data_IF_050544398841
#
_entry.id   IF_050544398841
#
_cell.length_a   1.000
_cell.length_b   1.000
_cell.length_c   1.000
_cell.angle_alpha   90.00
_cell.angle_beta   90.00
_cell.angle_gamma   90.00
#
_symmetry.space_group_name_H-M   'P 1'
#
loop_
_entity.id
_entity.type
_entity.pdbx_description
1 polymer ?
#
# COMPACT_ATOMS: atom_id res chain seq x y z
N UNK A 1 -9.72 16.56 -13.18
CA UNK A 1 -8.86 16.78 -11.99
C UNK A 1 -8.81 18.33 -12.39
N UNK A 2 -8.35 18.86 -11.24
CA UNK A 2 -7.86 20.12 -10.30
C UNK A 2 -7.05 20.15 -9.28
N UNK A 3 -6.24 21.00 -9.63
CA UNK A 3 -4.52 20.71 -9.26
C UNK A 3 -4.84 21.21 -7.95
N UNK A 4 -3.98 20.81 -6.97
CA UNK A 4 -4.21 21.49 -5.38
C UNK A 4 -3.20 22.01 -5.27
N UNK A 5 -3.09 22.49 -3.83
CA UNK A 5 -1.78 23.13 -3.24
C UNK A 5 -1.34 22.47 -2.23
N UNK A 6 -1.58 21.59 -2.07
CA UNK A 6 -1.20 21.05 -0.18
C UNK A 6 -0.14 19.44 -0.70
N UNK A 7 0.14 19.36 -1.62
CA UNK A 7 1.64 18.59 -2.05
C UNK A 7 0.96 17.22 -1.97
N UNK A 8 -0.43 16.83 -1.90
CA UNK A 8 -1.24 15.40 -2.34
C UNK A 8 -1.96 15.19 -4.02
N UNK A 9 -1.42 14.02 -4.25
CA UNK A 9 -2.31 13.71 -5.62
C UNK A 9 -3.02 12.48 -5.54
N UNK A 10 -4.62 12.76 -5.51
CA UNK A 10 -5.53 11.76 -5.06
C UNK A 10 -6.02 10.80 -7.04
N UNK A 11 -5.97 9.56 -7.14
CA UNK A 11 -6.28 8.99 -8.13
C UNK A 11 -7.70 8.12 -7.64
N UNK A 12 -8.06 8.00 -8.95
CA UNK A 12 -9.88 7.26 -9.09
C UNK A 12 -9.55 5.84 -8.61
N UNK A 13 -8.16 5.33 -8.84
CA UNK A 13 -7.96 3.52 -8.28
C UNK A 13 -6.25 3.61 -8.14
N UNK A 14 -6.13 2.39 -7.85
CA UNK A 14 -4.49 1.90 -7.86
C UNK A 14 -4.01 2.51 -9.56
N UNK A 15 -3.00 2.69 -9.93
CA UNK A 15 -2.41 2.86 -11.49
C UNK A 15 -2.11 1.52 -11.40
N UNK A 16 -1.61 0.67 -10.77
CA UNK A 16 -0.70 -0.88 -10.30
C UNK A 16 -1.85 -1.83 -11.03
N UNK A 17 -3.26 -1.68 -10.41
CA UNK A 17 -4.11 -2.59 -10.81
C UNK A 17 -5.34 -2.48 -11.48
N UNK A 18 -4.83 -2.94 -12.85
CA UNK A 18 -5.96 -2.90 -14.30
C UNK A 18 -7.47 -3.00 -13.45
N UNK A 19 -8.41 -1.65 -14.07
CA UNK A 19 -9.60 -1.53 -13.47
C UNK A 19 -10.20 -0.74 -11.91
N UNK A 20 -9.57 -1.26 -11.49
CA UNK A 20 -9.62 -0.44 -9.83
C UNK A 20 -9.79 0.76 -9.76
N UNK A 21 -10.76 0.86 -9.17
CA UNK A 21 -11.64 2.20 -8.63
C UNK A 21 -11.69 2.76 -7.10
N UNK A 22 -10.73 1.67 -6.55
CA UNK A 22 -10.34 2.21 -4.77
C UNK A 22 -9.73 3.58 -4.71
N UNK A 23 -10.32 4.69 -4.42
CA UNK A 23 -9.43 5.83 -4.34
C UNK A 23 -8.45 5.95 -3.64
N UNK A 24 -7.31 6.32 -3.93
CA UNK A 24 -5.91 6.59 -3.40
C UNK A 24 -5.29 8.11 -3.45
N UNK A 25 -4.85 8.64 -2.48
CA UNK A 25 -4.46 9.45 -2.29
C UNK A 25 -2.93 9.44 -1.88
N UNK A 26 -1.88 10.08 -2.47
CA UNK A 26 -0.58 9.79 -2.10
C UNK A 26 0.32 11.63 -1.96
N UNK A 27 1.39 11.36 -0.85
CA UNK A 27 2.32 12.30 -1.13
C UNK A 27 3.17 12.26 -2.84
N UNK A 28 4.06 13.34 -3.02
CA UNK A 28 4.90 12.81 -3.49
C UNK A 28 6.29 11.76 -3.57
N UNK A 29 6.86 11.57 -2.19
CA UNK A 29 7.46 10.03 -2.07
C UNK A 29 6.66 8.85 -2.56
N UNK A 30 5.34 8.71 -2.36
CA UNK A 30 4.32 7.22 -2.73
C UNK A 30 4.42 8.05 -3.95
N UNK A 31 3.93 8.51 -4.73
CA UNK A 31 4.13 8.64 -5.78
C UNK A 31 5.47 8.37 -6.95
N UNK A 32 6.62 8.84 -5.92
CA UNK A 32 7.78 8.22 -7.24
C UNK A 32 7.75 6.69 -6.77
N UNK A 33 7.49 6.14 -5.64
CA UNK A 33 7.48 4.91 -5.36
C UNK A 33 6.33 3.92 -6.72
N UNK A 34 5.19 4.52 -6.62
CA UNK A 34 4.22 4.10 -7.85
C UNK A 34 4.80 3.68 -8.90
N UNK A 35 5.76 5.26 -9.44
CA UNK A 35 6.40 5.30 -10.48
C UNK A 35 7.71 3.97 -10.72
N UNK A 36 7.83 3.64 -9.72
CA UNK A 36 9.26 2.73 -9.72
C UNK A 36 8.39 1.55 -9.84
N UNK A 37 7.39 1.23 -9.27
CA UNK A 37 6.55 -0.18 -8.95
C UNK A 37 5.94 -0.63 -10.57
N UNK A 38 5.59 0.72 -11.41
CA UNK A 38 4.91 0.47 -13.08
C UNK A 38 6.20 0.35 -13.83
N UNK A 39 7.33 0.81 -13.25
CA UNK A 39 8.84 0.48 -14.31
C UNK A 39 8.99 -0.71 -13.70
N UNK A 40 8.68 -1.91 -12.74
CA UNK A 40 9.48 -2.81 -12.45
C UNK A 40 11.15 -2.54 -11.96
N UNK A 41 11.33 -1.48 -11.13
CA UNK A 41 12.33 -0.64 -10.54
C UNK A 41 12.26 -0.70 -9.35
N UNK A 42 12.77 -0.81 -8.08
CA UNK A 42 13.15 -0.44 -6.76
C UNK A 42 13.50 0.61 -6.85
N UNK A 43 12.81 1.00 -5.42
CA UNK A 43 12.91 2.64 -4.76
C UNK A 43 12.48 2.56 -3.45
N UNK A 44 13.76 2.85 -2.64
CA UNK A 44 14.21 3.41 -1.14
C UNK A 44 13.70 4.60 -0.96
N UNK A 45 12.91 5.43 -0.11
CA UNK A 45 13.14 6.38 0.15
C UNK A 45 13.77 6.73 1.05
N UNK A 46 14.38 8.25 1.27
CA UNK A 46 15.17 8.72 2.18
C UNK A 46 14.66 9.25 3.13
N UNK A 47 13.02 9.85 2.96
CA UNK A 47 12.08 9.89 3.96
C UNK A 47 10.69 9.66 3.44
N UNK A 48 10.02 9.34 5.11
CA UNK A 48 8.70 8.44 5.36
C UNK A 48 7.65 8.65 3.83
N UNK A 49 7.55 8.05 3.24
CA UNK A 49 6.26 8.68 2.05
C UNK A 49 4.97 8.00 2.57
N UNK A 50 4.14 8.55 2.36
CA UNK A 50 2.26 8.73 2.92
C UNK A 50 2.06 8.49 1.84
N UNK A 51 0.85 7.58 2.06
CA UNK A 51 -0.37 7.26 1.39
C UNK A 51 -1.51 6.91 2.20
N UNK A 52 -2.71 7.12 1.70
CA UNK A 52 -4.14 6.29 1.93
C UNK A 52 -5.39 6.04 1.39
N UNK A 53 -6.23 5.12 1.76
CA UNK A 53 -7.09 4.39 0.64
C UNK A 53 -8.17 4.43 1.84
N UNK A 54 -9.33 5.64 2.04
CA UNK A 54 -9.96 5.75 3.14
C UNK A 54 -11.52 5.01 2.56
N UNK A 55 -11.50 4.12 0.92
CA UNK A 55 -13.02 3.64 1.01
C UNK A 55 -12.63 2.09 1.14
N UNK A 56 -10.80 1.46 1.42
CA UNK A 56 -10.95 0.29 1.63
C UNK A 56 -9.99 0.09 0.07
N UNK A 57 -9.64 -0.96 0.08
CA UNK A 57 -8.96 -1.47 -0.73
C UNK A 57 -9.53 -2.60 -1.93
N UNK A 58 -8.98 -2.64 -3.07
CA UNK A 58 -9.33 -4.36 -3.46
C UNK A 58 -8.80 -5.59 -2.86
N UNK A 59 -9.38 -6.81 -2.87
CA UNK A 59 -8.47 -7.76 -2.55
C UNK A 59 -6.47 -7.98 -3.36
N UNK A 60 -6.21 -8.11 -2.41
CA UNK A 60 -4.78 -8.05 -3.09
C UNK A 60 -3.90 -9.53 -1.95
N UNK A 61 -2.74 -10.10 -2.65
CA UNK A 61 -2.67 -10.50 -1.72
C UNK A 61 -1.03 -9.91 -0.86
N UNK A 62 -0.89 -10.25 0.61
CA UNK A 62 -0.01 -9.66 1.09
C UNK A 62 1.41 -9.91 0.89
N UNK A 63 1.77 -10.79 0.37
CA UNK A 63 3.18 -11.51 0.53
C UNK A 63 3.84 -11.29 -0.96
N UNK A 64 2.73 -11.15 -1.87
CA UNK A 64 3.01 -11.29 -3.00
C UNK A 64 2.25 -10.39 -4.08
N UNK A 65 2.97 -9.28 -4.59
CA UNK A 65 2.31 -8.16 -5.51
C UNK A 65 1.92 -8.67 -6.82
N UNK A 66 2.38 -9.64 -7.31
CA UNK A 66 2.28 -10.24 -8.88
C UNK A 66 1.14 -11.13 -8.53
N UNK A 67 0.42 -12.07 -7.20
CA UNK A 67 -0.36 -12.55 -7.53
C UNK A 67 -1.92 -12.23 -7.66
N UNK A 68 -2.27 -13.37 -8.93
CA UNK A 68 -3.62 -12.60 -9.60
C UNK A 68 -4.48 -13.10 -9.54
N UNK A 69 -4.86 -14.76 -8.14
CA UNK A 69 -5.55 -14.97 -8.54
C UNK A 69 -5.82 -15.81 -6.82
N UNK A 70 -7.17 -15.55 -5.87
CA UNK A 70 -7.52 -15.67 -4.33
C UNK A 70 -7.33 -17.42 -4.53
N UNK A 71 -6.01 -17.88 -3.54
CA UNK A 71 -6.08 -19.22 -3.15
C UNK A 71 -6.66 -19.41 -1.59
N UNK A 72 -6.54 -20.46 -1.09
CA UNK A 72 -6.26 -20.69 0.52
C UNK A 72 -5.69 -20.45 1.77
N UNK A 73 -4.65 -19.63 0.84
CA UNK A 73 -3.18 -19.20 1.83
C UNK A 73 -3.36 -18.47 3.69
N UNK A 74 -5.05 -17.66 3.02
CA UNK A 74 -5.12 -16.98 4.08
C UNK A 74 -4.63 -15.37 4.10
N UNK A 75 -3.84 -15.71 3.07
CA UNK A 75 -2.92 -14.08 2.45
C UNK A 75 -3.44 -13.19 1.69
N UNK A 76 -4.38 -13.48 1.17
CA UNK A 76 -5.26 -12.14 0.60
C UNK A 76 -6.73 -11.99 1.81
N UNK A 77 -6.06 -10.58 1.45
CA UNK A 77 -7.10 -9.37 1.95
C UNK A 77 -7.34 -8.29 1.12
N UNK A 78 -8.57 -7.85 1.33
CA UNK A 78 -9.40 -6.89 0.98
C UNK A 78 -9.53 -5.49 2.24
N UNK A 79 -8.42 -4.92 2.51
CA UNK A 79 -8.35 -3.71 3.39
C UNK A 79 -9.79 -2.72 3.63
N UNK A 80 -10.27 -2.36 4.82
CA UNK A 80 -10.70 -1.19 5.12
C UNK A 80 -9.78 -0.25 5.04
N UNK A 81 -10.89 1.41 5.21
CA UNK A 81 -9.94 2.52 5.73
C UNK A 81 -8.70 2.29 6.31
N UNK A 82 -7.87 2.80 5.94
CA UNK A 82 -6.41 2.59 5.69
C UNK A 82 -5.24 3.54 5.54
N UNK A 83 -3.96 3.73 5.93
CA UNK A 83 -2.96 4.71 5.53
C UNK A 83 -1.82 3.11 5.18
N UNK A 84 -1.23 4.14 4.29
CA UNK A 84 0.40 3.42 4.12
C UNK A 84 1.59 4.16 4.51
N UNK A 85 2.65 3.25 4.57
CA UNK A 85 3.80 4.22 5.20
C UNK A 85 4.65 3.66 4.40
N UNK A 86 5.87 4.08 3.57
CA UNK A 86 7.06 3.99 2.77
C UNK A 86 8.07 4.37 3.73
N UNK A 87 8.92 3.70 4.68
CA UNK A 87 10.01 3.59 5.59
C UNK A 87 11.21 3.61 4.78
N UNK A 88 12.28 4.64 4.90
CA UNK A 88 13.79 4.43 4.76
C UNK A 88 14.15 3.23 5.20
N UNK A 89 15.20 2.50 4.35
CA UNK A 89 16.11 1.00 4.42
C UNK A 89 16.88 1.57 5.51
N UNK A 90 17.06 2.43 6.68
CA UNK A 90 17.61 2.42 7.62
C UNK A 90 16.48 2.28 9.06
N UNK A 91 15.42 2.38 8.42
CA UNK A 91 14.42 1.95 9.48
C UNK A 91 14.18 0.17 9.69
N UNK A 92 14.17 -0.09 10.76
CA UNK A 92 14.20 -2.34 11.07
C UNK A 92 12.78 -2.04 10.78
N UNK A 93 12.28 -3.18 10.20
CA UNK A 93 11.04 -3.79 10.40
C UNK A 93 11.13 -4.93 11.15
N UNK A 94 11.83 -5.02 12.16
CA UNK A 94 12.13 -5.99 12.84
C UNK A 94 11.14 -6.50 14.11
N UNK A 95 10.22 -6.96 14.18
CA UNK A 95 8.96 -7.22 15.26
C UNK A 95 7.86 -6.44 14.86
N UNK A 96 7.58 -5.93 13.24
CA UNK A 96 6.63 -5.67 12.69
C UNK A 96 5.93 -6.97 12.75
N UNK A 97 4.68 -7.06 12.63
CA UNK A 97 4.05 -8.09 12.08
C UNK A 97 3.75 -8.07 10.56
N UNK A 98 3.33 -9.18 9.80
CA UNK A 98 3.30 -9.52 8.49
C UNK A 98 1.93 -10.32 8.38
N UNK A 99 0.85 -10.13 9.31
CA UNK A 99 -0.65 -10.94 9.09
C UNK A 99 -1.65 -10.37 9.01
N UNK A 100 -2.07 -9.66 8.00
CA UNK A 100 -3.31 -8.83 8.23
C UNK A 100 -4.23 -9.21 9.42
N UNK A 101 -4.50 -9.78 9.69
CA UNK A 101 -5.47 -10.60 10.16
C UNK A 101 -5.18 -10.14 12.06
N UNK A 102 -3.99 -9.74 12.59
CA UNK A 102 -3.88 -9.30 14.02
C UNK A 102 -4.07 -7.46 13.89
N UNK A 103 -4.70 -7.82 14.81
CA UNK A 103 -4.87 -6.14 15.32
C UNK A 103 -3.58 -5.13 15.29
N UNK A 104 -3.53 -4.18 14.32
CA UNK A 104 -2.91 -3.05 14.25
C UNK A 104 -2.08 -2.97 12.92
N UNK A 105 -0.68 -2.45 12.54
CA UNK A 105 0.23 -1.93 11.65
C UNK A 105 0.76 -3.13 11.40
N UNK A 106 0.54 -3.90 10.22
CA UNK A 106 1.27 -5.01 9.26
C UNK A 106 2.26 -4.73 8.30
N UNK A 107 3.14 -5.62 7.96
CA UNK A 107 4.09 -5.04 6.90
C UNK A 107 3.81 -5.83 5.14
N UNK A 108 3.39 -5.40 4.83
CA UNK A 108 2.89 -5.66 2.88
C UNK A 108 4.11 -5.80 2.81
N UNK A 109 4.27 -6.79 1.42
CA UNK A 109 5.08 -7.50 0.68
C UNK A 109 6.32 -7.17 1.59
N UNK A 110 6.51 -7.75 2.98
CA UNK A 110 7.99 -7.46 3.47
C UNK A 110 9.45 -7.63 2.70
N UNK A 111 9.24 -9.11 2.14
CA UNK A 111 10.45 -9.74 1.41
C UNK A 111 10.85 -9.27 -0.07
N UNK A 112 10.12 -8.18 -0.74
CA UNK A 112 10.17 -7.59 -1.90
C UNK A 112 10.53 -5.76 -1.72
N UNK A 113 11.10 -5.51 -2.81
CA UNK A 113 11.77 -3.86 -2.28
C UNK A 113 10.20 -3.13 -2.65
N UNK A 114 9.16 -3.32 -3.10
CA UNK A 114 8.19 -2.72 -2.54
C UNK A 114 7.24 -2.93 -1.33
N UNK A 115 7.69 -3.18 -0.30
CA UNK A 115 7.68 -2.81 1.12
C UNK A 115 7.08 -1.85 1.53
N UNK A 116 5.82 -1.82 2.23
CA UNK A 116 5.62 -0.75 3.29
C UNK A 116 4.84 -1.58 3.87
N UNK A 117 4.48 -0.12 4.97
CA UNK A 117 3.24 -0.69 6.20
C UNK A 117 2.11 -0.21 6.19
N UNK A 118 1.21 -0.83 6.24
CA UNK A 118 -0.63 -0.95 6.24
C UNK A 118 -0.71 -0.37 7.71
N UNK A 119 -1.52 0.81 7.74
CA UNK A 119 -1.93 1.30 9.39
C UNK A 119 -3.46 1.26 8.99
N UNK A 120 -4.21 -0.08 9.26
CA UNK A 120 -5.61 0.06 9.19
C UNK A 120 -6.15 1.15 10.30
N UNK A 121 -7.42 2.03 10.30
CA UNK A 121 -7.78 3.27 10.78
C UNK A 121 -9.47 2.89 10.87
N UNK A 122 -10.11 2.09 9.67
CA UNK A 122 -11.20 1.52 9.95
C UNK A 122 -11.49 -0.40 9.93
N UNK A 123 -12.79 -0.81 10.07
CA UNK A 123 -13.13 -2.25 9.61
C UNK A 123 -13.25 -2.05 8.59
N UNK A 124 -12.95 -3.16 8.06
CA UNK A 124 -12.48 -3.72 7.04
C UNK A 124 -14.51 -4.29 6.91
N UNK A 125 -15.14 -3.99 5.42
CA UNK A 125 -15.97 -4.78 5.05
C UNK A 125 -16.18 -5.83 4.81
N UNK A 126 -17.77 -6.35 5.33
CA UNK A 126 -18.00 -7.44 5.42
C UNK A 126 -18.72 -8.10 4.23
#
# INVERSE_FOLDING_TARGET
MRKGDNGWTCLPGVPLIPGDTHPMCNDAIWSKWLAAAAAGESYSPDTVGYSYMLQGDAMVHNHDPSATQPDDSGHWVQEGPHLMLLLPESVPLAGVNDDPNVAGPYVMWGKTPMRHIMVPVGAREK
#
